data_IF_917165139606
#
_entry.id   IF_917165139606
#
_cell.length_a   1.000
_cell.length_b   1.000
_cell.length_c   1.000
_cell.angle_alpha   90.00
_cell.angle_beta   90.00
_cell.angle_gamma   90.00
#
_symmetry.space_group_name_H-M   'P 1'
#
loop_
_entity.id
_entity.type
_entity.pdbx_description
1 polymer ?
#
# COMPACT_ATOMS: atom_id res chain seq x y z
N UNK A 1 28.02 1.72 16.03
CA UNK A 1 27.98 0.68 14.75
C UNK A 1 27.25 2.05 13.82
N UNK A 2 26.92 1.80 12.71
CA UNK A 2 26.49 2.46 11.49
C UNK A 2 25.01 1.35 11.45
N UNK A 3 24.57 1.50 11.39
CA UNK A 3 22.84 0.97 10.92
C UNK A 3 23.33 0.52 9.70
N UNK A 4 22.74 -0.74 9.40
CA UNK A 4 23.20 -1.33 8.29
C UNK A 4 21.67 -2.53 7.84
N UNK A 5 21.06 -2.24 6.89
CA UNK A 5 19.46 -2.45 5.99
C UNK A 5 19.44 -3.58 4.83
N UNK A 6 19.33 -4.83 4.62
CA UNK A 6 19.43 -5.61 3.77
C UNK A 6 17.73 -5.23 3.01
N UNK A 7 17.82 -4.28 1.89
CA UNK A 7 17.00 -4.13 1.01
C UNK A 7 16.60 -4.89 -0.28
N UNK A 8 15.57 -5.79 -0.33
CA UNK A 8 15.12 -6.61 -1.60
C UNK A 8 14.89 -5.37 -2.43
N UNK A 9 15.22 -4.85 -3.50
CA UNK A 9 14.69 -4.34 -5.35
C UNK A 9 13.71 -5.07 -6.08
N UNK A 10 12.86 -5.28 -5.97
CA UNK A 10 11.56 -5.53 -7.14
C UNK A 10 11.25 -4.74 -7.90
N UNK A 11 11.53 -4.19 -9.32
CA UNK A 11 11.39 -3.20 -9.91
C UNK A 11 10.36 -3.74 -10.59
N UNK A 12 10.05 -4.73 -11.00
CA UNK A 12 8.51 -4.89 -11.81
C UNK A 12 8.36 -4.56 -13.23
N UNK A 13 7.13 -4.92 -13.72
CA UNK A 13 6.91 -4.57 -14.84
C UNK A 13 6.51 -2.86 -15.41
N UNK A 14 6.07 -2.30 -16.44
CA UNK A 14 5.82 -1.30 -17.11
C UNK A 14 6.62 0.01 -16.73
N UNK A 15 6.18 1.01 -15.66
CA UNK A 15 7.12 1.66 -15.40
C UNK A 15 7.22 1.73 -14.12
N UNK A 16 7.21 0.71 -13.22
CA UNK A 16 7.99 0.47 -12.04
C UNK A 16 9.39 0.46 -12.16
N UNK A 17 10.07 0.02 -13.27
CA UNK A 17 11.46 0.21 -12.90
C UNK A 17 11.91 2.00 -13.11
N UNK A 18 11.03 2.12 -13.45
CA UNK A 18 11.48 4.01 -13.82
C UNK A 18 11.01 4.80 -12.18
N UNK A 19 10.08 4.20 -11.64
CA UNK A 19 9.65 5.33 -10.37
C UNK A 19 10.55 4.54 -9.25
N UNK A 20 11.14 3.27 -9.16
CA UNK A 20 11.65 2.71 -8.11
C UNK A 20 12.90 3.14 -8.12
N UNK A 21 13.50 3.62 -9.56
CA UNK A 21 14.67 3.99 -9.72
C UNK A 21 15.18 6.06 -8.78
N UNK A 22 13.50 6.37 -8.72
CA UNK A 22 13.22 7.53 -7.98
C UNK A 22 13.01 7.44 -6.57
N UNK A 23 12.99 6.37 -5.95
CA UNK A 23 12.51 5.99 -4.91
C UNK A 23 13.87 5.48 -4.20
N UNK A 24 14.91 4.74 -5.01
CA UNK A 24 15.97 4.54 -4.48
C UNK A 24 16.68 5.24 -4.39
N UNK A 25 17.45 6.26 -5.17
CA UNK A 25 17.76 7.86 -5.51
C UNK A 25 17.72 8.56 -4.14
N UNK A 26 15.93 8.75 -3.49
CA UNK A 26 16.00 9.44 -2.34
C UNK A 26 16.64 8.38 -1.07
N UNK A 27 16.46 7.64 -1.35
CA UNK A 27 16.88 6.58 -0.14
C UNK A 27 18.16 6.32 -0.13
N UNK A 28 19.17 6.76 -0.98
CA UNK A 28 20.29 7.05 -0.96
C UNK A 28 20.91 8.19 -0.22
N UNK A 29 20.19 9.47 -0.54
CA UNK A 29 20.07 10.62 -0.32
C UNK A 29 20.02 11.23 1.33
N UNK A 30 18.79 10.16 1.80
CA UNK A 30 18.44 10.16 2.87
C UNK A 30 19.03 9.31 4.07
N UNK A 31 20.34 8.22 3.61
CA UNK A 31 20.79 7.34 4.36
C UNK A 31 22.02 8.08 4.84
N UNK A 32 22.68 8.67 3.69
CA UNK A 32 23.59 9.74 3.90
C UNK A 32 23.65 10.53 4.68
N UNK A 33 22.18 11.34 5.01
CA UNK A 33 21.84 12.44 5.92
C UNK A 33 21.78 11.53 7.15
N UNK A 34 20.91 11.09 7.56
CA UNK A 34 21.56 10.35 8.93
C UNK A 34 21.86 9.16 9.70
N UNK A 35 23.26 9.18 8.52
CA UNK A 35 24.18 8.05 9.31
C UNK A 35 23.85 6.42 8.54
N UNK A 36 23.12 5.80 7.97
CA UNK A 36 22.72 4.68 8.14
C UNK A 36 23.20 4.31 6.48
N UNK A 37 23.42 2.79 6.66
CA UNK A 37 23.43 2.18 5.38
C UNK A 37 22.19 1.16 5.05
N UNK A 38 21.99 1.33 3.34
CA UNK A 38 21.05 0.42 2.85
C UNK A 38 22.12 -0.15 1.57
N UNK A 39 21.66 -1.57 2.00
CA UNK A 39 22.21 -2.59 0.60
C UNK A 39 21.03 -3.06 0.00
N UNK A 40 21.15 -2.83 -1.29
CA UNK A 40 20.10 -2.83 -2.29
C UNK A 40 20.60 -3.93 -2.65
N UNK A 41 19.50 -4.58 -3.27
CA UNK A 41 19.94 -6.32 -3.74
C UNK A 41 18.66 -6.80 -4.93
N UNK A 42 19.18 -6.33 -6.31
CA UNK A 42 18.41 -6.32 -7.35
C UNK A 42 17.60 -8.24 -7.45
N UNK A 43 16.11 -7.88 -8.04
CA UNK A 43 15.81 -9.18 -8.59
C UNK A 43 14.89 -9.23 -9.49
N UNK A 44 15.32 -9.53 -10.32
CA UNK A 44 14.71 -10.01 -12.03
C UNK A 44 13.23 -10.72 -12.02
N UNK A 45 11.79 -10.03 -11.31
CA UNK A 45 10.75 -10.59 -11.28
C UNK A 45 9.55 -9.64 -11.67
N UNK A 46 9.19 -10.50 -12.71
CA UNK A 46 7.76 -10.11 -13.20
C UNK A 46 7.64 -10.48 -14.68
N UNK A 47 6.52 -9.91 -15.48
CA UNK A 47 6.19 -10.13 -16.86
C UNK A 47 7.14 -10.64 -17.75
N UNK A 48 7.92 -10.17 -17.97
CA UNK A 48 9.41 -10.04 -18.89
C UNK A 48 9.99 -11.05 -18.62
N UNK A 49 10.36 -11.61 -17.64
CA UNK A 49 11.23 -12.63 -17.09
C UNK A 49 10.62 -14.09 -16.81
N UNK A 50 8.94 -13.83 -16.53
CA UNK A 50 7.73 -15.03 -17.12
C UNK A 50 7.72 -15.53 -18.08
N UNK A 51 7.75 -14.09 -19.78
CA UNK A 51 8.15 -14.77 -20.22
C UNK A 51 9.02 -15.26 -21.23
N UNK A 52 10.03 -14.80 -20.73
CA UNK A 52 11.59 -15.67 -20.92
C UNK A 52 11.64 -16.78 -20.50
N UNK A 53 11.55 -16.89 -19.07
CA UNK A 53 12.19 -17.84 -18.36
C UNK A 53 11.05 -18.90 -18.30
N UNK A 54 9.68 -18.82 -17.90
CA UNK A 54 8.81 -19.59 -17.51
C UNK A 54 8.06 -19.39 -15.90
N UNK A 55 9.41 -18.42 -15.01
CA UNK A 55 9.24 -19.30 -14.12
C UNK A 55 8.99 -17.53 -13.48
N UNK A 56 7.45 -17.53 -12.29
CA UNK A 56 6.93 -16.59 -11.93
C UNK A 56 7.73 -16.01 -10.55
N UNK A 57 8.43 -16.84 -9.70
CA UNK A 57 8.78 -16.36 -8.25
C UNK A 57 9.59 -17.45 -7.86
N UNK A 58 10.62 -18.09 -8.27
CA UNK A 58 11.97 -19.09 -8.31
C UNK A 58 11.62 -19.36 -6.11
N UNK A 59 12.16 -20.65 -6.12
CA UNK A 59 12.41 -20.93 -4.71
C UNK A 59 13.78 -20.01 -3.81
N UNK A 60 14.36 -20.07 -4.77
CA UNK A 60 15.91 -19.19 -4.54
C UNK A 60 15.56 -18.11 -4.32
N UNK A 61 14.81 -17.39 -5.36
CA UNK A 61 14.30 -15.79 -4.84
C UNK A 61 13.09 -15.80 -3.23
N UNK A 62 12.71 -16.43 -2.85
CA UNK A 62 12.35 -16.43 -1.48
C UNK A 62 13.04 -16.73 -0.82
N UNK A 63 13.93 -17.78 -0.53
CA UNK A 63 14.75 -18.25 0.33
C UNK A 63 15.90 -16.82 0.87
N UNK A 64 16.50 -15.96 -0.64
CA UNK A 64 16.85 -14.66 -0.80
C UNK A 64 16.14 -13.63 0.16
N UNK A 65 14.97 -13.28 -0.36
CA UNK A 65 13.78 -12.50 0.42
C UNK A 65 14.01 -12.77 1.62
N UNK A 66 13.80 -13.89 2.41
CA UNK A 66 13.45 -14.33 4.09
C UNK A 66 15.04 -13.72 4.86
N UNK A 67 15.95 -13.24 4.07
CA UNK A 67 17.28 -12.39 4.72
C UNK A 67 17.36 -11.30 4.89
N UNK A 68 16.53 -10.64 4.38
CA UNK A 68 16.10 -8.96 3.96
C UNK A 68 15.34 -8.65 5.15
N UNK A 69 15.98 -7.06 5.40
CA UNK A 69 14.98 -6.22 6.46
C UNK A 69 13.68 -5.95 5.79
N UNK A 70 13.62 -5.48 4.49
CA UNK A 70 12.42 -4.97 3.60
C UNK A 70 12.50 -5.48 2.16
N UNK A 71 11.09 -5.59 1.47
CA UNK A 71 11.05 -5.43 -0.18
C UNK A 71 10.57 -4.04 -0.41
N UNK A 72 11.17 -3.48 -1.42
CA UNK A 72 10.69 -2.12 -2.26
C UNK A 72 10.30 -2.76 -3.23
N UNK A 73 9.29 -2.67 -3.72
CA UNK A 73 8.48 -3.47 -5.25
C UNK A 73 7.98 -2.02 -5.63
N UNK A 74 7.93 -1.88 -7.21
CA UNK A 74 7.50 -0.96 -7.67
C UNK A 74 6.23 -1.75 -9.10
N UNK A 75 6.00 -2.66 -9.71
CA UNK A 75 4.42 -2.68 -9.90
C UNK A 75 4.96 -4.27 -10.71
N UNK A 76 3.57 -4.78 -10.20
CA UNK A 76 3.59 -6.23 -11.09
C UNK A 76 2.22 -6.12 -12.10
N UNK A 77 2.50 -6.65 -13.21
CA UNK A 77 1.42 -6.74 -14.39
C UNK A 77 1.89 -6.00 -15.92
N UNK A 78 1.89 -7.45 -17.24
CA UNK A 78 2.26 -7.30 -17.98
C UNK A 78 1.56 -7.58 -18.88
N UNK A 79 0.99 -7.09 -19.82
CA UNK A 79 -0.09 -7.20 -21.05
C UNK A 79 -0.15 -8.04 -21.75
N UNK A 80 1.16 -8.96 -21.92
CA UNK A 80 1.45 -9.96 -22.87
C UNK A 80 1.09 -11.25 -21.99
N UNK A 81 0.87 -11.20 -20.13
CA UNK A 81 0.88 -12.21 -19.62
C UNK A 81 -0.46 -11.97 -19.08
N UNK A 82 -1.34 -13.17 -18.93
CA UNK A 82 -2.66 -13.45 -18.66
C UNK A 82 -3.32 -12.40 -17.10
N UNK A 83 -3.96 -12.26 -17.23
CA UNK A 83 -4.26 -11.25 -15.70
C UNK A 83 -4.43 -12.60 -14.50
N UNK A 84 -4.24 -12.15 -13.46
CA UNK A 84 -4.35 -13.42 -12.69
C UNK A 84 -2.97 -13.73 -12.21
N UNK A 85 -1.80 -14.24 -13.10
CA UNK A 85 -0.79 -15.23 -13.24
C UNK A 85 0.13 -14.49 -12.36
N UNK A 86 0.78 -13.52 -12.24
CA UNK A 86 1.50 -12.82 -12.02
C UNK A 86 1.39 -11.92 -10.32
N UNK A 87 0.12 -11.53 -10.55
CA UNK A 87 -0.44 -10.73 -9.46
C UNK A 87 -0.60 -12.49 -8.30
N UNK A 88 -1.11 -13.59 -8.75
CA UNK A 88 -1.36 -14.47 -7.35
C UNK A 88 -0.07 -15.38 -7.47
N UNK A 89 1.21 -15.27 -8.33
CA UNK A 89 2.21 -16.02 -8.05
C UNK A 89 3.39 -14.90 -7.60
N UNK A 90 3.16 -13.79 -7.46
CA UNK A 90 4.12 -13.12 -6.77
C UNK A 90 3.94 -12.07 -5.67
N UNK A 91 2.60 -11.39 -6.05
CA UNK A 91 2.28 -10.07 -4.95
C UNK A 91 1.48 -11.63 -3.81
N UNK A 92 0.34 -12.07 -4.11
CA UNK A 92 -0.08 -12.98 -3.16
C UNK A 92 0.79 -14.11 -2.51
N UNK A 93 1.47 -14.56 -3.16
CA UNK A 93 2.78 -15.51 -2.99
C UNK A 93 3.28 -15.01 -1.54
N UNK A 94 3.89 -13.34 -2.22
CA UNK A 94 4.65 -13.18 -0.79
C UNK A 94 3.63 -12.48 0.13
N UNK A 95 3.01 -12.16 -0.02
CA UNK A 95 1.94 -12.13 1.51
C UNK A 95 1.37 -13.07 1.91
N UNK A 96 1.56 -14.12 1.59
CA UNK A 96 1.04 -15.70 2.16
C UNK A 96 2.38 -16.23 2.89
N UNK A 97 3.49 -16.59 2.23
CA UNK A 97 4.79 -16.51 2.47
C UNK A 97 5.75 -15.80 3.84
N UNK A 98 5.38 -14.90 3.96
CA UNK A 98 5.83 -13.52 4.82
C UNK A 98 4.49 -13.27 5.81
N UNK A 99 3.77 -14.03 5.44
CA UNK A 99 2.49 -13.96 6.53
C UNK A 99 2.24 -12.04 6.35
N UNK A 100 2.51 -11.27 5.67
CA UNK A 100 2.25 -9.88 5.58
C UNK A 100 0.59 -9.67 5.56
N UNK A 101 0.32 -10.00 6.77
CA UNK A 101 -1.18 -9.77 7.25
C UNK A 101 -2.37 -8.21 7.30
N UNK A 102 -1.39 -7.39 7.32
CA UNK A 102 -1.77 -5.83 6.68
C UNK A 102 -1.48 -5.32 5.86
N UNK A 103 -2.25 -5.23 4.74
CA UNK A 103 -2.75 -3.89 3.89
C UNK A 103 -2.33 -2.45 4.34
N UNK A 104 -1.50 -1.57 4.59
CA UNK A 104 -1.54 -0.50 5.49
C UNK A 104 -1.81 0.79 4.29
N UNK A 105 -2.63 1.28 4.21
CA UNK A 105 -3.06 2.62 3.10
C UNK A 105 -3.37 3.84 3.78
N UNK A 106 -2.14 4.60 3.52
CA UNK A 106 -2.25 6.21 3.56
C UNK A 106 -3.39 7.02 2.72
N UNK A 107 -4.45 7.62 3.28
CA UNK A 107 -5.13 8.42 2.09
C UNK A 107 -4.42 9.70 2.94
N UNK A 108 -3.83 10.79 2.42
CA UNK A 108 -3.84 11.63 2.77
C UNK A 108 -3.80 12.67 1.42
N UNK A 109 -4.57 13.58 1.38
CA UNK A 109 -4.18 15.17 0.40
C UNK A 109 -3.13 15.85 1.06
N UNK A 110 -2.59 16.10 0.08
CA UNK A 110 -1.35 17.14 0.18
C UNK A 110 -1.44 18.50 -0.33
N UNK A 111 -1.05 19.09 0.58
CA UNK A 111 -1.18 21.11 -0.55
C UNK A 111 -0.44 20.71 -1.68
N UNK A 112 -0.89 21.50 -2.66
CA UNK A 112 -0.85 21.72 -3.85
C UNK A 112 -1.46 20.65 -4.95
N UNK A 113 -2.27 19.37 -4.12
CA UNK A 113 -2.81 18.32 -5.11
C UNK A 113 -4.28 18.73 -4.96
N UNK A 114 -4.86 18.93 -5.82
CA UNK A 114 -6.29 18.81 -5.96
C UNK A 114 -7.04 17.50 -5.95
N UNK A 115 -8.02 17.47 -5.75
CA UNK A 115 -9.23 16.32 -4.99
C UNK A 115 -10.44 16.75 -5.79
N UNK A 116 -10.89 15.86 -6.08
CA UNK A 116 -12.40 15.67 -6.64
C UNK A 116 -13.56 16.38 -5.95
N UNK A 117 -13.44 16.04 -5.05
CA UNK A 117 -14.71 16.93 -3.67
C UNK A 117 -14.46 18.24 -3.56
N UNK A 118 -15.81 18.31 -3.46
CA UNK A 118 -15.96 19.98 -3.63
C UNK A 118 -15.92 20.02 -2.50
N UNK A 119 -15.46 21.76 -1.93
CA UNK A 119 -14.93 22.15 -0.69
C UNK A 119 -14.12 21.57 0.13
N UNK A 120 -13.27 20.64 -0.36
CA UNK A 120 -12.17 20.03 0.89
C UNK A 120 -11.33 20.21 0.77
N UNK A 121 -10.07 20.11 1.86
CA UNK A 121 -8.66 20.29 1.42
C UNK A 121 -7.74 19.16 2.36
N UNK A 122 -6.74 19.85 2.49
CA UNK A 122 -5.72 18.79 2.94
C UNK A 122 -6.04 18.97 4.20
N UNK A 123 -6.67 19.31 5.28
CA UNK A 123 -7.18 19.53 6.67
C UNK A 123 -8.50 18.74 6.64
N UNK A 124 -9.43 18.07 5.77
CA UNK A 124 -10.38 17.32 6.15
C UNK A 124 -9.99 15.73 5.47
N UNK A 125 -8.79 15.57 4.79
CA UNK A 125 -8.30 14.31 3.89
C UNK A 125 -7.13 13.95 4.50
N UNK A 126 -6.84 12.82 5.82
CA UNK A 126 -5.78 12.54 6.82
C UNK A 126 -6.09 11.46 6.99
N UNK A 127 -6.50 10.31 6.83
CA UNK A 127 -6.82 9.11 7.58
C UNK A 127 -6.08 7.64 6.89
N UNK A 128 -6.28 6.65 7.20
CA UNK A 128 -5.26 5.45 7.36
C UNK A 128 -6.67 4.00 6.92
N UNK A 129 -6.44 3.54 6.03
CA UNK A 129 -7.27 2.07 6.02
C UNK A 129 -6.71 1.22 6.35
N UNK A 130 -6.47 -0.28 7.28
CA UNK A 130 -5.73 -1.17 7.81
C UNK A 130 -6.79 -1.95 6.88
N UNK A 131 -6.39 -2.58 6.23
CA UNK A 131 -6.72 -3.85 5.23
C UNK A 131 -6.30 -5.31 5.79
N UNK A 132 -7.25 -5.78 5.82
CA UNK A 132 -6.56 -7.69 5.97
C UNK A 132 -5.74 -7.93 4.47
N UNK A 133 -4.80 -8.65 4.94
CA UNK A 133 -4.04 -9.13 3.81
C UNK A 133 -4.17 -10.38 2.83
N UNK A 134 -4.49 -11.57 3.92
CA UNK A 134 -3.68 -12.97 4.02
C UNK A 134 -4.94 -13.82 3.55
N UNK A 135 -6.05 -13.17 4.31
CA UNK A 135 -7.23 -14.20 4.38
C UNK A 135 -8.99 -13.59 3.43
N UNK A 136 -10.35 -13.37 3.76
CA UNK A 136 -10.79 -13.00 3.36
C UNK A 136 -11.25 -14.02 1.69
N UNK A 137 -11.77 -13.09 0.91
CA UNK A 137 -12.28 -13.67 -0.63
C UNK A 137 -11.03 -13.80 -1.43
N UNK A 138 -9.61 -13.87 -0.61
CA UNK A 138 -8.52 -13.59 -1.90
C UNK A 138 -7.63 -14.62 -0.91
N UNK A 139 -8.09 -15.74 -0.33
CA UNK A 139 -7.78 -16.66 -0.04
C UNK A 139 -7.38 -18.00 -1.00
N UNK A 140 -8.11 -17.69 -2.06
CA UNK A 140 -8.20 -18.93 -3.02
C UNK A 140 -9.31 -19.86 -2.80
N UNK A 141 -10.04 -20.00 -1.63
CA UNK A 141 -11.35 -21.06 -1.19
C UNK A 141 -11.99 -20.85 -2.25
N UNK A 142 -12.36 -21.69 -3.14
CA UNK A 142 -13.51 -22.44 -3.77
C UNK A 142 -13.41 -23.46 -5.18
N UNK A 143 -14.50 -22.80 -6.35
CA UNK A 143 -14.07 -24.02 -7.26
C UNK A 143 -15.18 -23.72 -8.31
N UNK A 144 -14.93 -24.77 -9.58
CA UNK A 144 -16.02 -24.64 -10.69
C UNK A 144 -16.32 -25.86 -10.49
N UNK A 145 -17.64 -26.18 -11.02
CA UNK A 145 -18.28 -27.22 -11.68
C UNK A 145 -19.07 -26.95 -12.81
N UNK A 146 -19.21 -28.09 -13.65
CA UNK A 146 -19.49 -28.33 -14.59
C UNK A 146 -18.93 -27.08 -15.68
N UNK A 147 -17.62 -26.85 -15.81
CA UNK A 147 -17.22 -25.73 -16.24
C UNK A 147 -17.76 -25.68 -17.93
N UNK A 148 -17.74 -24.37 -18.37
CA UNK A 148 -18.38 -24.53 -20.12
C UNK A 148 -19.98 -24.71 -19.85
N UNK A 149 -20.49 -25.48 -19.64
CA UNK A 149 -21.81 -25.90 -19.94
C UNK A 149 -23.01 -25.10 -19.16
N UNK A 150 -24.28 -24.94 -19.76
CA UNK A 150 -25.60 -23.87 -18.94
C UNK A 150 -25.63 -24.48 -17.52
N UNK A 151 -25.36 -25.27 -17.33
CA UNK A 151 -25.13 -25.99 -15.46
C UNK A 151 -24.14 -25.50 -15.01
N UNK A 152 -23.08 -24.24 -15.04
CA UNK A 152 -22.12 -23.91 -14.97
C UNK A 152 -22.32 -23.82 -13.36
N UNK A 153 -21.49 -23.75 -12.41
CA UNK A 153 -21.58 -23.37 -10.96
C UNK A 153 -20.13 -23.31 -10.50
N UNK A 154 -19.96 -21.88 -10.04
CA UNK A 154 -18.79 -21.31 -9.38
C UNK A 154 -19.04 -21.00 -8.03
N UNK A 155 -18.05 -21.22 -7.17
CA UNK A 155 -18.17 -20.47 -5.71
C UNK A 155 -16.53 -19.92 -5.31
N UNK A 156 -16.47 -19.46 -4.91
CA UNK A 156 -15.50 -18.16 -3.92
C UNK A 156 -16.20 -18.25 -2.78
N UNK A 157 -15.26 -18.83 -1.55
CA UNK A 157 -15.69 -18.56 -0.71
C UNK A 157 -14.81 -17.47 0.28
N UNK A 158 -15.35 -16.96 1.35
CA UNK A 158 -14.66 -15.47 2.37
C UNK A 158 -14.29 -16.74 3.60
N UNK A 159 -13.27 -16.69 3.67
CA UNK A 159 -11.96 -17.45 4.89
C UNK A 159 -11.80 -16.24 5.88
N UNK A 160 -12.64 -16.03 6.89
CA UNK A 160 -12.17 -15.25 8.35
C UNK A 160 -11.89 -15.82 9.57
N UNK A 161 -10.62 -16.05 9.59
CA UNK A 161 -10.41 -16.68 10.87
C UNK A 161 -9.79 -15.70 12.57
N UNK A 162 -10.51 -16.31 13.66
CA UNK A 162 -10.52 -15.19 15.01
C UNK A 162 -9.16 -14.64 15.00
N UNK A 163 -7.83 -15.62 14.49
CA UNK A 163 -6.57 -15.22 14.30
C UNK A 163 -6.10 -14.02 13.40
N UNK A 164 -6.60 -13.80 12.25
CA UNK A 164 -6.83 -13.09 11.44
C UNK A 164 -7.56 -11.72 11.19
N UNK A 165 -8.70 -11.87 11.76
CA UNK A 165 -9.47 -10.29 11.92
C UNK A 165 -8.66 -9.99 13.27
N UNK A 166 -8.65 -11.05 14.38
CA UNK A 166 -7.84 -9.82 15.87
C UNK A 166 -6.82 -9.21 15.69
N UNK A 167 -5.55 -10.08 14.93
CA UNK A 167 -4.28 -9.40 15.00
C UNK A 167 -4.42 -8.24 13.98
N UNK A 168 -5.43 -8.22 12.74
CA UNK A 168 -5.72 -6.56 12.35
C UNK A 168 -6.17 -5.89 12.90
N UNK A 169 -7.36 -6.24 13.76
CA UNK A 169 -7.87 -5.01 14.62
C UNK A 169 -7.42 -4.27 15.63
N UNK A 170 -6.53 -5.26 16.17
CA UNK A 170 -5.26 -5.19 17.15
C UNK A 170 -4.12 -3.97 16.38
N UNK A 171 -3.52 -4.67 15.16
CA UNK A 171 -2.74 -3.51 14.75
C UNK A 171 -3.30 -1.81 14.32
N UNK A 172 -4.57 -2.29 14.04
CA UNK A 172 -5.36 -0.99 13.64
C UNK A 172 -5.47 0.14 15.05
N UNK A 173 -5.75 -0.85 16.55
CA UNK A 173 -5.60 0.25 17.75
C UNK A 173 -4.15 0.50 17.74
N UNK A 174 -3.24 -0.24 17.87
CA UNK A 174 -1.97 0.20 17.88
C UNK A 174 -1.04 1.21 16.78
N UNK A 175 -1.64 1.10 15.84
CA UNK A 175 -1.80 1.90 14.65
C UNK A 175 -2.66 3.74 15.68
N UNK A 176 -3.42 3.75 15.19
CA UNK A 176 -4.30 4.24 15.80
C UNK A 176 -3.74 5.65 17.20
N UNK A 177 -3.25 4.69 17.83
CA UNK A 177 -2.35 5.26 18.82
C UNK A 177 -1.39 6.00 18.39
N UNK A 178 -0.36 5.34 17.69
CA UNK A 178 0.82 5.98 17.42
C UNK A 178 0.83 6.77 16.94
N UNK A 179 -0.09 7.02 15.33
CA UNK A 179 -0.36 8.07 14.59
C UNK A 179 -0.78 9.35 15.82
N UNK A 180 -1.59 9.23 16.72
CA UNK A 180 -2.04 10.04 17.53
C UNK A 180 -3.01 11.68 16.86
N UNK A 181 -3.73 10.88 16.30
CA UNK A 181 -4.79 12.23 15.57
C UNK A 181 -5.80 12.19 16.11
N UNK A 182 -7.15 11.95 15.76
CA UNK A 182 -8.70 11.95 15.61
C UNK A 182 -8.58 10.66 16.87
N UNK A 183 -7.59 9.63 17.66
CA UNK A 183 -7.88 8.86 18.11
C UNK A 183 -9.06 7.60 18.10
N UNK A 184 -9.51 7.44 16.44
CA UNK A 184 -10.89 6.94 16.60
C UNK A 184 -10.47 5.64 15.37
N UNK A 185 -10.87 4.58 15.85
CA UNK A 185 -10.93 3.16 14.93
C UNK A 185 -12.56 3.20 14.27
N UNK A 186 -12.46 2.90 13.32
CA UNK A 186 -13.67 2.75 12.73
C UNK A 186 -13.75 0.89 11.95
N UNK A 187 -14.84 0.40 12.28
CA UNK A 187 -14.55 -0.91 11.57
C UNK A 187 -15.59 -0.75 10.49
N UNK A 188 -15.09 -0.76 9.36
CA UNK A 188 -15.65 -1.03 7.98
C UNK A 188 -16.12 -2.44 7.75
N UNK A 189 -17.52 -2.77 7.41
CA UNK A 189 -17.99 -3.83 7.24
C UNK A 189 -19.21 -4.11 6.91
N UNK A 190 -19.76 -5.34 6.80
CA UNK A 190 -21.46 -5.86 6.33
C UNK A 190 -22.17 -6.52 7.09
N UNK A 191 -22.19 -6.16 8.30
CA UNK A 191 -22.76 -7.34 9.31
C UNK A 191 -24.50 -7.33 9.10
N UNK A 192 -25.03 -6.85 8.38
CA UNK A 192 -26.41 -6.81 8.10
C UNK A 192 -26.81 -7.95 7.00
N UNK A 193 -25.42 -8.33 6.42
CA UNK A 193 -26.01 -9.13 5.10
C UNK A 193 -24.77 -10.31 5.31
N UNK A 194 -23.68 -10.25 5.61
CA UNK A 194 -22.16 -11.01 5.38
C UNK A 194 -22.18 -11.44 7.41
N UNK A 195 -23.60 -11.88 7.57
CA UNK A 195 -23.57 -12.39 8.86
C UNK A 195 -22.70 -13.12 9.82
N UNK A 196 -21.81 -14.27 9.10
CA UNK A 196 -20.80 -15.06 9.69
C UNK A 196 -19.72 -14.31 9.80
N UNK A 197 -19.37 -14.04 8.54
CA UNK A 197 -17.80 -13.14 8.94
C UNK A 197 -17.59 -12.35 9.41
N UNK A 198 -18.64 -11.35 9.53
CA UNK A 198 -18.76 -9.80 10.12
C UNK A 198 -19.26 -10.20 11.25
N UNK A 199 -20.00 -11.05 11.86
CA UNK A 199 -20.03 -10.91 13.25
C UNK A 199 -18.87 -11.90 14.17
N UNK A 200 -18.07 -12.14 13.37
CA UNK A 200 -16.92 -12.27 14.40
C UNK A 200 -15.87 -11.18 14.29
N UNK A 201 -15.88 -10.33 13.17
CA UNK A 201 -15.21 -9.01 12.51
C UNK A 201 -15.75 -7.89 13.82
N UNK A 202 -17.09 -8.02 13.72
CA UNK A 202 -17.73 -7.12 15.07
C UNK A 202 -17.67 -7.45 16.47
N UNK A 203 -17.74 -8.49 16.90
CA UNK A 203 -17.19 -9.02 18.29
C UNK A 203 -15.47 -9.33 18.23
N UNK A 204 -14.96 -9.59 17.63
CA UNK A 204 -13.39 -8.96 18.17
C UNK A 204 -13.09 -7.68 17.91
N UNK A 205 -13.72 -7.05 17.32
CA UNK A 205 -13.38 -5.31 17.18
C UNK A 205 -13.89 -5.05 18.99
N UNK A 206 -15.13 -5.23 19.12
CA UNK A 206 -15.64 -4.60 20.53
C UNK A 206 -14.82 -5.31 21.43
N UNK A 207 -14.14 -6.82 21.38
CA UNK A 207 -13.46 -7.51 22.63
C UNK A 207 -12.17 -6.42 22.62
N UNK A 208 -11.38 -6.57 21.61
CA UNK A 208 -10.36 -5.94 21.79
C UNK A 208 -9.89 -4.48 22.08
N UNK A 209 -11.41 -3.62 21.68
CA UNK A 209 -11.49 -2.66 22.02
C UNK A 209 -11.05 -2.12 23.41
N UNK A 210 -11.44 -2.80 24.05
CA UNK A 210 -11.57 -2.77 25.61
C UNK A 210 -9.98 -2.63 26.43
N UNK A 211 -9.31 -3.23 25.70
CA UNK A 211 -8.00 -2.82 25.74
C UNK A 211 -6.98 -1.31 25.35
N UNK A 212 -7.83 -0.70 24.69
CA UNK A 212 -7.87 0.61 24.26
C UNK A 212 -8.96 1.93 24.36
N UNK A 213 -9.20 1.99 26.14
CA UNK A 213 -10.24 2.87 26.34
C UNK A 213 -9.93 4.24 25.74
N UNK A 214 -8.78 4.69 25.48
CA UNK A 214 -8.38 6.04 25.05
C UNK A 214 -8.52 5.92 23.46
N UNK A 215 -9.47 4.82 23.19
CA UNK A 215 -9.64 4.77 21.44
C UNK A 215 -10.79 4.71 21.19
N UNK A 216 -11.50 6.03 20.44
CA UNK A 216 -13.10 5.94 20.05
C UNK A 216 -12.90 4.97 19.26
N UNK A 217 -14.44 4.03 19.45
CA UNK A 217 -15.05 3.29 18.18
C UNK A 217 -15.84 3.60 17.68
N UNK A 218 -15.70 3.44 16.26
CA UNK A 218 -17.28 3.28 15.22
C UNK A 218 -17.46 2.25 14.47
N UNK A 219 -18.68 2.34 13.89
CA UNK A 219 -19.09 0.87 13.02
C UNK A 219 -19.63 1.67 11.56
N UNK A 220 -19.33 1.71 10.59
CA UNK A 220 -19.99 1.66 9.33
C UNK A 220 -20.22 0.47 8.38
N UNK A 221 -21.23 0.71 7.64
CA UNK A 221 -20.96 -0.53 6.57
C UNK A 221 -20.67 -0.18 5.41
N UNK A 222 -20.28 -0.67 4.46
CA UNK A 222 -19.40 -0.44 3.73
C UNK A 222 -19.43 0.84 2.66
N UNK A 223 -20.92 0.27 2.47
CA UNK A 223 -21.80 1.27 1.34
C UNK A 223 -21.70 2.48 2.15
N UNK A 224 -22.15 2.61 3.20
CA UNK A 224 -21.56 3.91 4.00
C UNK A 224 -20.45 4.60 4.53
N UNK A 225 -19.49 3.70 4.48
CA UNK A 225 -18.30 4.26 4.88
C UNK A 225 -17.67 4.79 2.91
N UNK A 226 -18.35 4.19 1.83
CA UNK A 226 -17.93 5.07 0.73
C UNK A 226 -18.43 6.34 0.48
N UNK A 227 -20.00 6.73 1.07
CA UNK A 227 -20.28 7.82 1.03
C UNK A 227 -20.16 8.88 1.73
N UNK A 228 -19.40 8.11 3.01
CA UNK A 228 -18.90 9.52 4.17
C UNK A 228 -17.31 9.69 3.98
N UNK A 229 -16.56 8.80 3.07
CA UNK A 229 -15.67 9.05 2.52
C UNK A 229 -15.70 10.65 1.59
N UNK A 230 -16.77 9.92 0.66
CA UNK A 230 -17.13 12.04 -0.31
C UNK A 230 -17.29 12.59 0.45
N UNK A 231 -18.31 12.33 1.34
CA UNK A 231 -19.15 13.46 2.15
C UNK A 231 -18.60 14.20 3.21
N UNK A 232 -17.64 13.93 4.01
CA UNK A 232 -17.10 13.65 5.32
C UNK A 232 -15.81 12.94 5.50
N UNK A 233 -15.09 12.98 4.83
CA UNK A 233 -13.73 12.08 4.89
C UNK A 233 -13.23 12.43 6.06
N UNK A 234 -13.14 13.64 6.36
CA UNK A 234 -12.70 14.04 8.20
C UNK A 234 -13.40 13.46 9.52
N UNK A 235 -14.13 12.52 8.90
CA UNK A 235 -14.75 11.91 10.01
C UNK A 235 -14.23 10.85 10.77
N UNK A 236 -13.26 10.35 9.13
CA UNK A 236 -11.95 9.18 9.64
C UNK A 236 -10.64 9.26 10.27
N UNK A 237 -10.23 8.74 11.12
CA UNK A 237 -8.38 8.59 11.62
C UNK A 237 -8.60 7.09 10.62
N UNK A 238 -8.71 5.94 11.54
CA UNK A 238 -8.01 4.65 11.11
C UNK A 238 -8.98 3.97 11.00
N UNK A 239 -9.62 3.55 9.54
CA UNK A 239 -10.53 2.46 9.39
C UNK A 239 -9.97 0.67 8.96
N UNK A 240 -10.46 0.09 9.81
CA UNK A 240 -10.15 -1.54 9.90
C UNK A 240 -11.02 -2.77 9.22
N UNK A 241 -10.82 -3.13 8.19
CA UNK A 241 -12.22 -3.65 7.08
C UNK A 241 -11.13 -5.44 6.66
N UNK A 242 -12.20 -5.71 6.07
CA UNK A 242 -11.21 -7.15 5.59
C UNK A 242 -11.30 -7.00 4.79
N UNK A 243 -10.08 -8.10 3.57
CA UNK A 243 -9.32 -7.88 2.62
C UNK A 243 -10.15 -6.85 1.38
N UNK A 244 -11.23 -7.74 0.90
CA UNK A 244 -12.11 -7.01 -0.10
C UNK A 244 -12.64 -6.08 0.23
N UNK A 245 -13.09 -5.81 1.01
CA UNK A 245 -13.78 -4.23 1.22
C UNK A 245 -12.30 -3.00 1.02
N UNK A 246 -11.19 -3.31 1.92
CA UNK A 246 -9.77 -2.44 1.92
C UNK A 246 -9.87 -2.50 0.71
N UNK A 247 -9.74 -3.26 -0.22
CA UNK A 247 -9.43 -3.59 -1.64
C UNK A 247 -9.74 -1.97 -2.63
N UNK A 248 -11.61 -2.09 -2.24
CA UNK A 248 -12.27 -1.24 -3.37
C UNK A 248 -12.27 0.12 -2.53
N UNK A 249 -12.13 0.18 -0.83
CA UNK A 249 -12.17 2.01 -0.21
C UNK A 249 -11.09 2.60 -0.39
N UNK A 250 -9.51 2.06 -0.36
CA UNK A 250 -8.54 2.41 -0.49
C UNK A 250 -8.05 2.86 -1.52
N UNK A 251 -8.64 2.15 -3.23
CA UNK A 251 -9.29 2.70 -4.19
C UNK A 251 -9.73 4.02 -4.45
N UNK A 252 -10.76 4.30 -4.03
CA UNK A 252 -11.63 5.64 -4.02
C UNK A 252 -10.56 6.41 -2.91
N UNK A 253 -10.18 5.43 -1.86
CA UNK A 253 -9.09 6.56 -1.04
C UNK A 253 -8.47 7.64 -1.98
N UNK A 254 -7.28 6.44 -2.40
CA UNK A 254 -6.37 7.43 -3.61
C UNK A 254 -7.08 8.07 -4.74
N UNK A 255 -8.25 8.00 -4.92
CA UNK A 255 -8.57 8.87 -5.65
C UNK A 255 -9.28 10.61 -5.17
N UNK A 256 -9.94 10.22 -4.04
CA UNK A 256 -10.54 11.48 -3.33
C UNK A 256 -8.69 12.15 -2.84
N UNK A 257 -7.94 11.60 -2.36
CA UNK A 257 -6.16 12.23 -2.29
C UNK A 257 -5.82 12.70 -3.57
N UNK A 258 -6.63 12.80 -4.62
CA UNK A 258 -5.74 13.24 -5.82
C UNK A 258 -5.64 12.69 -7.04
N UNK A 259 -5.31 10.94 -6.44
CA UNK A 259 -4.70 10.29 -7.78
C UNK A 259 -3.85 9.29 -7.11
N UNK A 260 -3.80 8.11 -7.74
CA UNK A 260 -2.70 7.01 -7.77
C UNK A 260 -1.38 7.31 -7.74
N UNK A 261 -0.95 8.24 -8.11
CA UNK A 261 0.02 8.86 -8.43
C UNK A 261 1.06 9.48 -7.23
N UNK A 262 0.36 9.60 -6.39
CA UNK A 262 1.01 9.83 -5.38
C UNK A 262 0.15 8.52 -3.73
N UNK A 263 -0.35 7.33 -4.02
CA UNK A 263 -0.80 6.74 -3.00
C UNK A 263 0.46 5.69 -3.07
N UNK A 264 1.00 5.72 -1.80
CA UNK A 264 1.57 4.98 -1.22
C UNK A 264 1.21 3.27 -0.33
N UNK A 265 1.66 1.76 -0.49
CA UNK A 265 1.01 0.89 -0.04
C UNK A 265 1.94 -0.26 0.71
N UNK A 266 1.88 0.20 1.94
CA UNK A 266 2.69 -1.14 2.46
C UNK A 266 2.10 -2.86 2.87
N UNK A 267 3.29 -4.01 2.60
CA UNK A 267 1.98 -5.24 3.14
C UNK A 267 2.79 -5.29 4.28
N UNK A 268 2.28 -5.56 5.16
CA UNK A 268 3.40 -5.32 6.61
C UNK A 268 2.71 -6.76 7.49
N UNK A 269 4.49 -6.90 8.14
CA UNK A 269 4.45 -8.05 8.92
C UNK A 269 5.29 -7.18 9.77
N UNK A 270 4.46 -6.70 11.15
CA UNK A 270 5.34 -6.34 12.35
C UNK A 270 6.46 -7.08 13.25
N UNK A 271 6.37 -8.61 12.54
CA UNK A 271 6.74 -9.38 13.06
C UNK A 271 8.14 -9.89 12.20
N UNK A 272 8.19 -9.19 11.27
CA UNK A 272 8.53 -10.22 10.01
C UNK A 272 9.29 -9.41 8.76
N UNK A 273 9.08 -10.08 7.69
CA UNK A 273 9.68 -8.78 6.23
C UNK A 273 8.41 -8.54 6.03
N UNK A 274 8.25 -6.73 5.26
CA UNK A 274 7.35 -6.39 4.81
C UNK A 274 7.54 -5.68 3.60
N UNK A 275 6.79 -5.54 2.58
CA UNK A 275 6.82 -5.45 1.29
C UNK A 275 5.90 -4.07 1.61
N UNK A 276 6.71 -2.78 0.54
CA UNK A 276 6.27 -1.52 0.18
C UNK A 276 6.24 -1.16 -1.29
N UNK A 277 4.86 -0.47 -2.04
CA UNK A 277 4.76 -0.44 -3.16
C UNK A 277 4.10 0.92 -2.89
N UNK A 278 3.93 1.21 -4.85
CA UNK A 278 2.81 2.37 -4.96
C UNK A 278 2.00 1.46 -5.90
N UNK A 279 0.46 1.78 -5.32
CA UNK A 279 -0.49 1.22 -5.58
C UNK A 279 -0.75 1.35 -7.11
N UNK A 280 -0.20 2.47 -7.76
CA UNK A 280 -0.89 2.70 -9.27
C UNK A 280 -0.61 1.76 -9.96
N UNK A 281 -0.41 0.49 -9.71
CA UNK A 281 0.04 -0.66 -10.80
C UNK A 281 1.40 -0.53 -11.83
N UNK A 282 1.17 -1.28 -13.03
CA UNK A 282 2.42 -0.85 -13.75
C UNK A 282 2.42 0.07 -14.86
N UNK A 283 1.04 0.23 -15.41
CA UNK A 283 0.89 1.77 -15.78
C UNK A 283 1.48 0.99 -17.55
N UNK A 284 1.51 0.06 -18.33
CA UNK A 284 2.74 -0.22 -19.47
C UNK A 284 2.24 0.25 -20.73
N UNK A 285 1.13 1.37 -20.89
CA UNK A 285 0.79 2.36 -21.55
C UNK A 285 2.16 3.46 -21.75
N UNK A 286 2.68 3.58 -20.67
CA UNK A 286 3.58 4.94 -20.69
C UNK A 286 5.06 4.28 -20.07
N UNK A 287 5.37 2.95 -20.01
CA UNK A 287 6.73 2.36 -20.08
C UNK A 287 7.58 3.39 -20.83
N UNK A 288 8.69 3.24 -20.22
CA UNK A 288 9.85 3.71 -20.89
C UNK A 288 9.80 5.68 -21.26
N UNK A 289 8.42 6.19 -21.17
CA UNK A 289 7.99 7.40 -21.49
C UNK A 289 8.81 8.29 -20.40
N UNK A 290 9.14 8.05 -19.32
CA UNK A 290 10.14 9.01 -18.48
C UNK A 290 8.56 10.26 -18.17
N UNK A 291 7.29 9.99 -18.32
CA UNK A 291 6.22 10.86 -17.50
C UNK A 291 5.25 10.36 -16.24
N UNK A 292 5.79 9.50 -15.52
CA UNK A 292 5.21 9.14 -14.74
C UNK A 292 5.47 9.82 -13.41
N UNK A 293 4.52 10.14 -12.60
CA UNK A 293 4.63 10.50 -11.20
C UNK A 293 5.43 9.47 -9.92
N UNK A 294 6.62 9.72 -9.45
CA UNK A 294 7.49 8.87 -8.74
C UNK A 294 7.06 9.15 -7.37
N UNK A 295 5.99 9.52 -7.14
CA UNK A 295 5.53 10.34 -5.71
C UNK A 295 5.36 8.67 -5.11
N UNK A 296 4.34 8.14 -5.51
CA UNK A 296 3.78 7.24 -5.12
C UNK A 296 4.60 6.08 -4.57
N UNK A 297 5.94 6.35 -5.53
CA UNK A 297 7.54 4.80 -4.89
C UNK A 297 8.13 5.59 -3.86
N UNK A 298 8.25 7.04 -4.14
CA UNK A 298 9.11 8.02 -3.07
C UNK A 298 7.57 7.78 -1.68
N UNK A 299 6.92 7.82 -1.77
CA UNK A 299 6.01 8.05 -0.31
C UNK A 299 5.86 6.48 0.22
N UNK A 300 6.38 5.40 -0.74
CA UNK A 300 6.26 3.61 -0.50
C UNK A 300 7.87 4.03 0.28
N UNK A 301 8.89 4.36 -0.16
CA UNK A 301 10.24 3.92 0.31
C UNK A 301 10.34 4.72 1.59
N UNK A 302 9.38 6.51 1.81
CA UNK A 302 9.23 6.83 3.58
C UNK A 302 8.42 5.96 4.27
N UNK A 303 7.27 4.98 3.91
CA UNK A 303 6.07 4.43 4.64
C UNK A 303 7.79 2.87 4.85
N UNK A 304 8.08 2.38 4.55
CA UNK A 304 9.39 1.73 4.57
C UNK A 304 10.38 2.20 5.73
N UNK A 305 11.00 3.24 5.48
CA UNK A 305 11.76 3.91 6.73
C UNK A 305 11.27 3.98 7.78
N UNK A 306 10.23 4.45 7.87
CA UNK A 306 9.10 4.59 8.86
C UNK A 306 8.97 3.18 9.61
N UNK A 307 8.37 2.48 9.02
CA UNK A 307 8.54 0.47 9.82
C UNK A 307 9.68 0.44 9.89
N UNK A 308 11.28 0.42 9.32
CA UNK A 308 11.78 0.02 10.02
C UNK A 308 12.51 0.87 11.34
N UNK A 309 12.09 2.11 11.95
CA UNK A 309 12.20 2.92 12.57
C UNK A 309 13.16 3.97 12.61
N UNK A 310 13.72 3.93 11.37
CA UNK A 310 14.41 5.43 10.79
C UNK A 310 13.17 6.93 10.26
N UNK A 311 12.63 7.02 11.13
CA UNK A 311 11.34 7.84 11.51
C UNK A 311 11.92 8.99 10.93
N UNK A 312 13.24 9.85 11.52
CA UNK A 312 13.61 11.36 11.15
C UNK A 312 13.59 11.25 9.80
N UNK A 313 13.89 10.26 9.30
CA UNK A 313 14.52 10.22 7.63
C UNK A 313 12.88 10.15 7.14
N UNK A 314 12.65 9.12 7.84
CA UNK A 314 10.66 9.05 6.55
C UNK A 314 10.03 10.96 6.70
N UNK A 315 10.24 11.26 7.91
CA UNK A 315 9.91 12.56 8.04
C UNK A 315 10.15 13.75 7.30
N UNK A 316 11.64 13.40 7.01
CA UNK A 316 12.01 14.18 5.99
C UNK A 316 12.02 14.34 4.61
N UNK A 317 11.46 12.89 4.02
CA UNK A 317 11.21 12.57 2.70
C UNK A 317 9.52 12.93 2.38
N UNK A 318 8.38 12.97 3.67
CA UNK A 318 7.33 13.47 3.51
C UNK A 318 7.29 15.08 3.29
N UNK A 319 8.49 15.59 4.38
CA UNK A 319 8.30 16.92 3.77
C UNK A 319 8.94 17.50 2.75
N UNK A 320 9.55 16.64 2.12
CA UNK A 320 10.26 16.66 0.21
C UNK A 320 9.16 16.56 -0.49
N UNK A 321 8.40 15.73 0.05
CA UNK A 321 7.04 15.37 -1.28
C UNK A 321 6.17 16.43 -1.04
N UNK A 322 5.73 17.02 0.12
CA UNK A 322 4.72 17.98 0.29
C UNK A 322 5.42 19.00 -0.14
N UNK A 323 6.65 19.52 -0.22
CA UNK A 323 7.07 21.29 -0.52
C UNK A 323 7.31 20.55 -2.44
N UNK A 324 7.64 19.37 -2.56
CA UNK A 324 7.48 19.75 -4.23
C UNK A 324 6.19 19.52 -4.95
N UNK A 325 5.25 18.85 -4.15
CA UNK A 325 3.68 18.57 -4.52
C UNK A 325 3.10 20.21 -4.68
N UNK A 326 3.46 20.74 -3.81
CA UNK A 326 3.12 22.13 -3.53
C UNK A 326 3.25 23.34 -4.51
N UNK A 327 4.86 23.07 -4.50
CA UNK A 327 5.90 24.62 -5.49
C UNK A 327 5.49 23.90 -6.46
N UNK A 328 6.57 22.55 -7.22
CA UNK A 328 7.25 22.65 -8.28
C UNK A 328 6.29 22.54 -9.12
N UNK A 329 5.05 21.19 -8.88
CA UNK A 329 4.64 20.15 -9.65
C UNK A 329 3.35 21.36 -10.53
N UNK A 330 2.98 21.13 -11.78
CA UNK A 330 1.88 21.34 -12.26
C UNK A 330 0.78 21.17 -12.02
N UNK A 331 1.25 19.50 -11.88
CA UNK A 331 -0.57 18.97 -11.91
C UNK A 331 0.14 17.44 -11.60
N UNK A 332 -0.09 16.23 -10.73
CA UNK A 332 0.05 14.94 -10.43
C UNK A 332 -0.11 14.20 -11.44
N UNK A 333 -0.29 14.08 -12.69
CA UNK A 333 -0.78 13.19 -13.93
C UNK A 333 0.27 12.95 -14.75
N UNK A 334 0.15 12.08 -14.75
CA UNK A 334 1.30 11.69 -15.91
C UNK A 334 1.39 12.31 -17.15
N UNK A 335 2.52 12.98 -17.78
CA UNK A 335 3.28 14.27 -18.65
C UNK A 335 2.01 15.35 -18.20
N UNK A 336 1.75 15.54 -17.39
CA UNK A 336 1.21 17.14 -16.57
C UNK A 336 1.89 17.84 -15.65
N UNK A 337 3.01 17.26 -15.29
CA UNK A 337 3.91 17.35 -13.81
C UNK A 337 4.40 18.78 -14.43
N UNK A 338 5.01 19.14 -14.82
CA UNK A 338 6.16 20.06 -15.83
C UNK A 338 7.31 19.78 -15.75
N UNK A 339 7.12 18.41 -15.32
CA UNK A 339 8.83 17.37 -15.09
C UNK A 339 8.62 16.24 -15.58
N UNK A 340 9.46 15.64 -16.34
CA UNK A 340 9.91 14.23 -16.31
C UNK A 340 10.04 13.20 -15.36
N UNK A 341 9.76 11.52 -15.12
CA UNK A 341 10.24 11.13 -13.74
C UNK A 341 11.40 11.46 -13.16
N UNK A 342 12.19 11.24 -13.93
CA UNK A 342 14.32 11.75 -12.92
C UNK A 342 13.64 12.60 -12.35
N UNK A 343 13.46 14.28 -13.48
CA UNK A 343 13.69 15.38 -12.47
C UNK A 343 12.35 15.26 -10.98
N UNK A 344 11.14 14.95 -11.41
CA UNK A 344 10.45 14.57 -10.33
C UNK A 344 11.28 14.01 -9.29
N UNK A 345 12.46 13.06 -8.81
CA UNK A 345 13.13 12.34 -7.85
C UNK A 345 14.05 13.58 -8.06
N UNK A 346 14.79 14.37 -8.67
CA UNK A 346 16.05 15.25 -8.44
C UNK A 346 15.43 16.26 -7.89
N UNK A 347 14.32 16.83 -7.55
CA UNK A 347 13.51 18.03 -6.67
C UNK A 347 13.53 17.23 -5.54
N UNK A 348 12.98 16.25 -5.58
CA UNK A 348 12.80 15.79 -3.79
C UNK A 348 14.16 14.93 -3.06
N UNK A 349 15.04 14.80 -3.65
CA UNK A 349 16.12 13.99 -3.62
C UNK A 349 17.27 15.52 -3.26
N UNK A 350 17.24 16.58 -4.12
CA UNK A 350 17.72 18.03 -3.31
C UNK A 350 17.06 18.66 -2.43
N UNK A 351 15.97 18.58 -2.03
CA UNK A 351 15.54 19.12 -0.46
C UNK A 351 16.16 18.32 0.34
N UNK A 352 15.95 16.81 -0.03
CA UNK A 352 16.51 15.88 1.29
C UNK A 352 17.85 16.45 1.89
N UNK A 353 19.18 16.11 0.66
CA UNK A 353 20.10 16.98 0.90
C UNK A 353 20.68 18.34 1.31
N UNK A 354 20.09 19.18 1.29
CA UNK A 354 19.82 20.49 1.78
C UNK A 354 19.30 20.40 3.12
N UNK A 355 18.92 19.97 3.66
CA UNK A 355 17.96 20.28 4.84
C UNK A 355 18.20 18.79 5.96
#
# INVERSE_FOLDING_TARGET
MTKTYQIAVIPGDGTGPEVVAEGLKVLEAVAKRFEFQLNFTHYNIGGENYKATGQILPDDVIEALEKVDAIFLGAIGHPDVKPGILEKGILLNMRFHFDQYINLRPVKLYEGVSTPLKNKGPEDIDFVVIRENTEGLYSGAGGVLKKGTADEVAVQESINTRKGVERCIRYAFEYCRKRNKGKKVTLCGKTNVLTYAFDLWERAFYEVAKEYPDIETDYAHVDATCMWMVKNPEWFDVIVTDNMFGDIITDLGAMIQGGMGIAAGGNINPEGISMFEPIGGSAPKYTGMGIINPMAAISSAQLMLETLGERNAASLIEKAVIKVLREDLKDIAAGKMGYSTSEVGDLVKDFVEKN
#
